data_IF_971275683788
#
_entry.id   IF_971275683788
#
_cell.length_a   1.000
_cell.length_b   1.000
_cell.length_c   1.000
_cell.angle_alpha   90.00
_cell.angle_beta   90.00
_cell.angle_gamma   90.00
#
_symmetry.space_group_name_H-M   'P 1'
#
loop_
_entity.id
_entity.type
_entity.pdbx_description
1 polymer ?
#
# COMPACT_ATOMS: atom_id res chain seq x y z
N UNK A 1 24.45 50.35 -18.33
CA UNK A 1 25.63 50.04 -18.96
C UNK A 1 26.13 48.71 -19.40
N UNK A 2 25.87 48.68 -20.77
CA UNK A 2 26.89 47.72 -21.57
C UNK A 2 26.35 46.01 -21.25
N UNK A 3 25.41 45.50 -22.18
CA UNK A 3 25.67 45.37 -23.71
C UNK A 3 26.45 43.96 -23.80
N UNK A 4 25.75 43.32 -24.88
CA UNK A 4 26.25 42.07 -26.09
C UNK A 4 26.37 40.95 -25.50
N UNK A 5 26.18 39.97 -26.42
CA UNK A 5 26.65 40.04 -27.40
C UNK A 5 25.60 38.32 -27.96
N UNK A 6 24.77 38.44 -29.36
CA UNK A 6 24.59 37.56 -30.07
C UNK A 6 25.51 36.65 -31.04
N UNK A 7 25.75 35.71 -31.04
CA UNK A 7 26.39 34.82 -31.79
C UNK A 7 25.26 33.77 -32.59
N UNK A 8 25.24 33.88 -33.87
CA UNK A 8 24.27 33.23 -35.30
C UNK A 8 25.39 32.20 -35.53
N UNK A 9 25.23 31.18 -35.91
CA UNK A 9 25.75 30.08 -37.14
C UNK A 9 24.34 29.11 -37.72
N UNK A 10 24.04 29.19 -38.33
CA UNK A 10 23.73 29.12 -39.69
C UNK A 10 24.48 27.70 -40.42
N UNK A 11 23.54 26.58 -40.55
CA UNK A 11 23.03 26.12 -41.97
C UNK A 11 24.45 24.17 -42.17
N UNK A 12 24.24 23.33 -42.18
CA UNK A 12 24.22 22.71 -43.39
C UNK A 12 23.38 21.70 -43.88
N UNK A 13 22.57 21.93 -44.88
CA UNK A 13 21.80 20.49 -45.15
C UNK A 13 22.36 19.67 -46.05
N UNK A 14 22.25 18.47 -46.00
CA UNK A 14 22.55 17.39 -46.96
C UNK A 14 21.59 16.49 -47.04
N UNK A 15 21.22 16.75 -48.43
CA UNK A 15 19.99 15.38 -49.28
C UNK A 15 20.97 14.47 -49.50
N UNK A 16 20.95 12.99 -49.22
CA UNK A 16 21.45 11.63 -49.94
C UNK A 16 20.03 11.35 -50.56
N UNK A 17 20.08 11.22 -51.54
CA UNK A 17 18.89 9.96 -52.24
C UNK A 17 19.69 8.94 -52.34
N UNK A 18 19.48 7.66 -51.71
CA UNK A 18 19.89 6.32 -52.39
C UNK A 18 18.74 5.07 -53.32
N UNK A 19 18.59 5.45 -54.13
CA UNK A 19 18.24 4.47 -55.52
C UNK A 19 17.96 3.09 -54.91
N UNK A 20 16.65 2.64 -54.68
CA UNK A 20 16.70 1.68 -54.82
C UNK A 20 16.57 0.62 -55.91
N UNK A 21 17.35 -0.38 -56.34
CA UNK A 21 16.84 -0.83 -57.24
C UNK A 21 15.89 -2.27 -57.03
N UNK A 22 14.80 -2.70 -57.65
CA UNK A 22 13.63 -3.44 -57.74
C UNK A 22 14.76 -4.94 -58.71
N UNK A 23 14.34 -6.03 -58.01
CA UNK A 23 15.28 -7.13 -58.62
C UNK A 23 14.05 -8.10 -58.74
N UNK A 24 13.75 -8.28 -59.85
CA UNK A 24 12.50 -9.14 -60.16
C UNK A 24 12.84 -10.79 -60.03
N UNK A 25 12.57 -11.44 -59.38
CA UNK A 25 13.16 -12.75 -59.20
C UNK A 25 11.75 -13.65 -59.95
N UNK A 26 12.30 -14.74 -61.12
CA UNK A 26 11.20 -15.09 -61.96
C UNK A 26 10.60 -16.76 -61.00
N UNK A 27 9.29 -16.82 -61.27
CA UNK A 27 8.34 -17.55 -60.91
C UNK A 27 8.51 -19.07 -61.43
N UNK A 28 9.15 -20.25 -61.08
CA UNK A 28 9.16 -21.49 -62.24
C UNK A 28 8.12 -22.21 -61.33
N UNK A 29 7.12 -22.86 -62.25
CA UNK A 29 6.26 -23.17 -62.20
C UNK A 29 6.15 -24.93 -62.16
N UNK A 30 6.29 -25.37 -61.29
CA UNK A 30 6.43 -26.98 -60.81
C UNK A 30 5.10 -27.80 -61.05
N UNK A 31 4.74 -28.59 -61.79
CA UNK A 31 3.59 -29.49 -61.97
C UNK A 31 3.77 -30.15 -60.68
N UNK A 32 2.57 -30.66 -59.84
CA UNK A 32 2.05 -31.33 -59.08
C UNK A 32 1.35 -32.79 -59.03
N UNK A 33 2.33 -33.64 -59.10
CA UNK A 33 1.62 -35.29 -59.73
C UNK A 33 1.04 -35.68 -58.45
N UNK A 34 0.05 -35.65 -58.50
CA UNK A 34 -1.24 -36.27 -57.26
C UNK A 34 -0.44 -37.71 -56.78
N UNK A 35 0.25 -37.64 -55.70
CA UNK A 35 -0.38 -39.19 -54.63
C UNK A 35 -0.85 -39.12 -53.79
N UNK A 36 -1.93 -40.05 -53.31
CA UNK A 36 -2.53 -40.40 -52.34
C UNK A 36 -2.06 -39.58 -51.11
N UNK A 37 -3.50 -38.97 -50.32
CA UNK A 37 -3.40 -38.43 -48.93
C UNK A 37 -3.42 -39.75 -48.11
N UNK A 38 -2.31 -39.56 -47.37
CA UNK A 38 -2.60 -40.00 -46.19
C UNK A 38 -2.80 -39.52 -44.86
N UNK A 39 -4.23 -39.32 -44.68
CA UNK A 39 -4.81 -38.58 -43.36
C UNK A 39 -3.82 -39.26 -42.05
N UNK A 40 -2.82 -38.22 -41.86
CA UNK A 40 -1.88 -38.41 -40.41
C UNK A 40 -3.54 -37.56 -39.85
N UNK A 41 -3.62 -38.10 -39.15
CA UNK A 41 -4.38 -37.65 -37.29
C UNK A 41 -3.20 -36.88 -36.88
N UNK A 42 -3.33 -35.49 -36.76
CA UNK A 42 -2.73 -34.64 -36.17
C UNK A 42 -3.36 -34.86 -34.84
N UNK A 43 -2.76 -35.88 -33.96
CA UNK A 43 -3.39 -35.12 -32.41
C UNK A 43 -2.68 -33.74 -31.94
N UNK A 44 -4.03 -32.90 -31.59
CA UNK A 44 -4.08 -31.73 -31.09
C UNK A 44 -2.95 -31.65 -30.40
N UNK A 45 -2.02 -30.61 -30.04
CA UNK A 45 -1.15 -30.46 -28.87
C UNK A 45 -2.14 -30.66 -27.46
N UNK A 46 -2.02 -31.21 -26.13
CA UNK A 46 -2.65 -31.08 -25.30
C UNK A 46 -1.96 -30.12 -24.61
N UNK A 47 -3.04 -29.63 -24.81
CA UNK A 47 -2.87 -27.81 -23.90
C UNK A 47 -2.55 -28.17 -22.48
N UNK A 48 -0.86 -27.89 -22.17
CA UNK A 48 -0.77 -28.21 -20.78
C UNK A 48 -1.45 -26.79 -19.89
N UNK A 49 -2.39 -27.56 -19.44
CA UNK A 49 -3.03 -26.62 -18.62
C UNK A 49 -1.91 -26.31 -17.92
N UNK A 50 -0.70 -25.21 -17.40
CA UNK A 50 0.12 -24.41 -16.55
C UNK A 50 -0.95 -24.47 -15.63
N UNK A 51 -1.12 -25.13 -14.58
CA UNK A 51 -1.91 -24.36 -12.98
C UNK A 51 -1.54 -24.00 -12.66
N UNK A 52 -1.10 -22.32 -12.62
CA UNK A 52 -0.68 -21.42 -12.23
C UNK A 52 -0.68 -21.75 -10.55
N UNK A 53 0.29 -22.00 -10.26
CA UNK A 53 0.24 -22.16 -8.67
C UNK A 53 -0.02 -20.41 -8.13
N UNK A 54 -0.72 -21.38 -7.26
CA UNK A 54 -1.59 -19.46 -6.64
C UNK A 54 -0.55 -18.84 -6.13
N UNK A 55 -0.27 -17.50 -6.41
CA UNK A 55 0.63 -16.50 -6.63
C UNK A 55 0.47 -16.14 -4.91
N UNK A 56 1.24 -16.13 -4.04
CA UNK A 56 0.75 -15.68 -2.68
C UNK A 56 0.63 -13.94 -2.86
N UNK A 57 -0.20 -13.52 -2.05
CA UNK A 57 -1.02 -11.84 -2.18
C UNK A 57 0.15 -11.42 -1.55
N UNK A 58 0.88 -11.54 -0.61
CA UNK A 58 2.58 -10.65 -0.37
C UNK A 58 3.55 -11.78 -0.63
N UNK A 59 4.49 -10.74 -0.62
CA UNK A 59 5.53 -11.45 -0.61
C UNK A 59 6.48 -11.80 0.72
N UNK A 60 6.95 -12.73 0.80
CA UNK A 60 7.35 -13.62 2.24
C UNK A 60 8.08 -12.56 2.96
N UNK A 61 8.89 -11.77 2.18
CA UNK A 61 9.70 -10.43 2.70
C UNK A 61 8.89 -9.60 3.70
N UNK A 62 8.02 -8.76 2.60
CA UNK A 62 6.96 -8.03 3.54
C UNK A 62 6.11 -8.45 4.48
N UNK A 63 5.58 -9.66 4.44
CA UNK A 63 5.04 -10.05 5.75
C UNK A 63 6.55 -10.52 7.11
N UNK A 64 7.12 -10.90 6.88
CA UNK A 64 8.48 -10.83 7.69
C UNK A 64 9.15 -9.44 8.44
N UNK A 65 8.66 -8.01 7.84
CA UNK A 65 9.16 -7.15 8.38
C UNK A 65 7.75 -6.24 8.59
N UNK A 66 6.80 -6.92 8.58
CA UNK A 66 5.37 -6.02 9.25
C UNK A 66 5.27 -5.34 10.51
N UNK A 67 6.22 -5.78 11.53
CA UNK A 67 6.38 -5.51 13.04
C UNK A 67 4.65 -5.35 13.72
N UNK A 68 4.34 -4.99 14.68
CA UNK A 68 2.91 -4.90 15.28
C UNK A 68 2.99 -4.16 16.62
N UNK A 69 1.90 -3.99 17.06
CA UNK A 69 1.27 -3.22 18.14
C UNK A 69 0.48 -4.55 19.20
N UNK A 70 1.42 -4.25 19.93
CA UNK A 70 1.01 -5.84 21.27
C UNK A 70 0.97 -4.80 22.30
N UNK A 71 -0.44 -5.35 23.07
CA UNK A 71 -0.73 -4.91 24.45
C UNK A 71 0.08 -5.39 25.81
N UNK A 72 0.30 -6.05 25.92
CA UNK A 72 1.75 -6.54 26.32
C UNK A 72 3.10 -7.50 25.84
N UNK A 73 3.94 -6.48 26.15
CA UNK A 73 4.85 -6.72 25.30
C UNK A 73 5.68 -8.46 25.52
N UNK A 74 5.51 -9.20 24.91
CA UNK A 74 6.48 -10.87 25.36
C UNK A 74 7.69 -10.69 25.71
N UNK A 75 8.01 -11.70 26.58
CA UNK A 75 9.45 -11.61 27.49
C UNK A 75 10.24 -12.01 26.23
N UNK A 76 11.76 -11.16 25.88
CA UNK A 76 12.79 -12.19 25.10
C UNK A 76 13.47 -13.22 25.53
N UNK A 77 13.40 -13.98 24.33
CA UNK A 77 14.12 -15.34 24.74
C UNK A 77 15.81 -14.87 24.61
N UNK A 78 15.84 -13.72 24.70
CA UNK A 78 17.70 -13.08 24.66
C UNK A 78 17.75 -11.51 23.78
N UNK A 79 18.86 -11.21 23.47
CA UNK A 79 19.24 -9.67 22.80
C UNK A 79 20.62 -10.24 22.22
N UNK A 80 20.86 -9.64 21.42
CA UNK A 80 21.81 -9.26 20.56
C UNK A 80 22.86 -8.27 21.58
N UNK A 81 24.12 -9.02 21.55
CA UNK A 81 24.97 -8.82 22.65
C UNK A 81 26.59 -8.65 22.10
N UNK A 82 26.93 -8.64 21.10
CA UNK A 82 28.00 -8.15 20.33
C UNK A 82 27.71 -9.07 18.98
N UNK A 83 28.79 -8.61 18.34
CA UNK A 83 28.99 -9.08 16.67
C UNK A 83 30.41 -9.19 16.16
N UNK A 84 30.84 -9.90 15.25
CA UNK A 84 31.62 -10.15 14.47
C UNK A 84 32.27 -8.72 13.95
N UNK A 85 33.24 -8.41 14.18
CA UNK A 85 33.71 -7.49 13.72
C UNK A 85 33.12 -5.82 14.71
N UNK A 86 32.84 -6.21 15.22
CA UNK A 86 31.72 -5.10 16.36
C UNK A 86 33.04 -4.10 16.43
N UNK A 87 34.05 -3.99 16.13
CA UNK A 87 34.92 -3.05 16.88
C UNK A 87 35.18 -1.81 15.21
N UNK A 88 34.94 -2.40 14.22
CA UNK A 88 34.70 -1.58 12.53
C UNK A 88 33.46 -1.21 12.39
N UNK A 89 32.39 -1.81 12.70
CA UNK A 89 30.79 -1.88 12.40
C UNK A 89 29.61 -1.78 13.61
N UNK A 90 28.58 -1.34 13.00
CA UNK A 90 28.15 -0.94 14.11
C UNK A 90 26.21 -1.33 13.87
N UNK A 91 26.27 -1.76 12.60
CA UNK A 91 25.40 -1.73 11.81
C UNK A 91 25.47 -3.21 11.30
N UNK A 92 24.48 -4.10 11.60
CA UNK A 92 24.86 -5.72 11.29
C UNK A 92 23.36 -6.18 9.92
N UNK A 93 23.78 -6.44 8.96
CA UNK A 93 23.11 -6.71 8.07
C UNK A 93 23.29 -8.35 7.65
N UNK A 94 21.95 -8.93 6.67
CA UNK A 94 22.06 -10.25 5.87
C UNK A 94 23.47 -10.75 6.00
N UNK A 95 23.76 -12.01 6.43
CA UNK A 95 25.12 -12.63 6.35
C UNK A 95 26.24 -12.24 7.54
N UNK A 96 26.07 -11.53 8.46
CA UNK A 96 27.10 -10.97 9.25
C UNK A 96 26.46 -12.11 10.55
N UNK A 97 27.74 -12.43 11.18
CA UNK A 97 27.60 -13.13 12.33
C UNK A 97 27.59 -12.11 13.72
N UNK A 98 26.42 -12.45 14.67
CA UNK A 98 25.98 -11.92 15.76
C UNK A 98 26.12 -12.74 16.85
N UNK A 99 26.45 -12.22 18.37
CA UNK A 99 26.63 -13.16 19.54
C UNK A 99 25.34 -12.49 20.22
N UNK A 100 24.23 -14.10 20.69
CA UNK A 100 23.57 -13.74 21.85
C UNK A 100 23.62 -14.02 23.04
N UNK A 101 22.50 -13.63 24.07
CA UNK A 101 22.70 -14.05 25.43
C UNK A 101 21.71 -15.21 25.55
N UNK A 102 21.72 -16.14 24.85
CA UNK A 102 20.90 -17.16 24.74
C UNK A 102 21.70 -18.35 24.25
N UNK A 103 22.21 -19.21 25.07
CA UNK A 103 22.55 -20.49 24.77
C UNK A 103 22.22 -21.83 24.94
N UNK A 104 23.16 -22.86 25.56
CA UNK A 104 22.46 -24.03 25.55
C UNK A 104 21.73 -24.50 27.24
N UNK A 105 22.40 -23.44 28.47
CA UNK A 105 21.73 -23.32 29.73
C UNK A 105 20.22 -22.71 29.17
N UNK A 106 19.88 -22.01 27.89
CA UNK A 106 18.51 -21.52 28.22
C UNK A 106 17.74 -22.55 27.15
N UNK A 107 18.25 -23.13 26.74
CA UNK A 107 17.46 -24.51 25.61
C UNK A 107 17.75 -23.65 24.21
N UNK A 108 18.15 -23.34 23.60
CA UNK A 108 18.74 -22.83 22.33
C UNK A 108 19.82 -23.95 22.08
N UNK A 109 19.45 -24.19 20.57
CA UNK A 109 19.51 -25.72 19.59
C UNK A 109 20.50 -24.34 18.73
N UNK A 110 21.35 -25.85 17.87
CA UNK A 110 22.04 -25.25 16.38
C UNK A 110 20.51 -25.12 15.76
N UNK A 111 20.41 -24.52 14.77
CA UNK A 111 19.88 -23.86 13.21
C UNK A 111 18.37 -23.61 14.31
N UNK A 112 17.94 -23.45 15.10
CA UNK A 112 17.00 -22.59 15.82
C UNK A 112 17.28 -21.10 15.36
N UNK A 113 15.62 -20.54 14.68
CA UNK A 113 15.85 -19.54 14.57
C UNK A 113 14.92 -18.42 15.26
N UNK A 114 15.28 -17.20 15.27
CA UNK A 114 14.84 -16.03 15.99
C UNK A 114 14.40 -15.37 14.93
N UNK A 115 13.42 -14.20 15.46
CA UNK A 115 13.15 -13.14 15.19
C UNK A 115 13.09 -11.84 15.83
N UNK A 116 13.92 -10.98 15.30
CA UNK A 116 14.61 -10.19 15.94
C UNK A 116 13.67 -9.00 15.68
N UNK A 117 13.75 -8.08 17.28
CA UNK A 117 12.33 -7.48 17.60
C UNK A 117 12.92 -6.16 18.08
N UNK A 118 12.48 -4.96 17.82
CA UNK A 118 13.04 -3.67 18.30
C UNK A 118 11.75 -2.82 19.12
N UNK A 119 11.33 -3.29 20.17
CA UNK A 119 10.35 -2.05 20.98
C UNK A 119 10.40 -0.60 20.42
N UNK A 120 9.58 0.46 20.15
CA UNK A 120 9.54 1.68 19.72
C UNK A 120 8.93 2.30 20.26
N UNK A 121 8.31 2.26 22.01
CA UNK A 121 7.57 2.82 22.88
C UNK A 121 6.16 2.26 22.63
N UNK A 122 5.19 3.56 23.55
CA UNK A 122 3.77 2.85 23.18
C UNK A 122 3.43 4.02 22.60
N UNK A 123 2.52 3.02 21.72
CA UNK A 123 1.39 3.69 21.00
C UNK A 123 -0.01 4.23 21.30
N UNK A 124 -0.19 5.86 20.54
CA UNK A 124 -1.58 5.80 20.76
C UNK A 124 -1.40 6.77 19.22
N UNK A 125 -3.25 6.10 19.09
CA UNK A 125 -3.90 7.14 17.57
C UNK A 125 -4.97 7.84 17.60
N UNK A 126 -4.71 9.05 17.18
CA UNK A 126 -5.55 10.25 17.26
C UNK A 126 -7.07 9.12 16.20
N UNK A 127 -6.50 8.59 15.28
CA UNK A 127 -7.47 7.71 14.42
C UNK A 127 -8.38 7.02 14.84
N UNK A 128 -7.78 6.53 15.61
CA UNK A 128 -8.50 4.88 16.88
C UNK A 128 -9.81 5.63 17.55
N UNK A 129 -10.68 4.73 17.48
CA UNK A 129 -11.63 5.14 18.47
C UNK A 129 -11.65 4.48 19.79
N UNK A 130 -11.11 3.52 19.70
CA UNK A 130 -10.60 2.75 21.27
C UNK A 130 -9.77 3.77 21.81
N UNK A 131 -10.26 3.88 23.22
CA UNK A 131 -10.13 4.87 24.07
C UNK A 131 -8.78 4.10 24.62
N UNK A 132 -7.61 5.22 25.03
CA UNK A 132 -5.88 4.48 25.83
C UNK A 132 -5.24 4.18 24.63
N UNK A 133 -4.31 3.40 25.67
CA UNK A 133 -3.31 2.93 24.15
C UNK A 133 -3.60 1.86 23.59
N UNK A 134 -3.23 1.93 22.50
CA UNK A 134 -3.36 0.55 21.48
C UNK A 134 -2.24 -0.59 21.39
N UNK A 135 -1.22 -0.20 22.51
CA UNK A 135 -0.35 -1.43 22.95
C UNK A 135 1.53 -0.49 22.87
N UNK A 136 2.38 -1.44 22.37
CA UNK A 136 3.85 -1.07 22.23
C UNK A 136 3.88 -1.46 20.82
N UNK A 137 4.30 -0.28 19.91
CA UNK A 137 4.65 -0.52 18.49
C UNK A 137 6.24 -1.04 18.33
N UNK A 138 6.16 -2.56 18.05
CA UNK A 138 7.08 -3.06 17.99
C UNK A 138 7.91 -3.49 16.90
N UNK A 139 8.60 -3.03 15.96
CA UNK A 139 9.21 -3.10 15.02
C UNK A 139 10.08 -4.72 14.67
N UNK A 140 10.13 -5.23 13.16
CA UNK A 140 10.66 -6.42 12.95
C UNK A 140 11.48 -5.87 12.24
N UNK A 141 12.69 -6.41 12.67
CA UNK A 141 14.36 -5.80 12.01
C UNK A 141 14.95 -7.14 11.48
N UNK A 142 14.55 -8.32 11.80
CA UNK A 142 15.08 -9.68 11.11
C UNK A 142 15.16 -10.50 11.38
N UNK A 143 15.78 -11.45 11.01
CA UNK A 143 15.90 -13.35 11.40
C UNK A 143 17.20 -13.17 11.77
N UNK A 144 17.49 -13.92 12.70
CA UNK A 144 18.87 -14.80 13.22
C UNK A 144 18.50 -16.27 12.91
N UNK A 145 19.72 -17.29 12.40
CA UNK A 145 19.36 -18.67 12.54
C UNK A 145 21.23 -19.10 13.41
N UNK A 146 20.63 -19.91 14.57
CA UNK A 146 21.92 -20.39 15.58
C UNK A 146 22.80 -21.06 14.46
N UNK A 147 24.05 -20.73 14.20
CA UNK A 147 24.70 -21.43 14.17
C UNK A 147 26.16 -22.07 15.02
N UNK A 148 26.22 -21.91 15.99
CA UNK A 148 26.84 -22.40 16.81
C UNK A 148 26.43 -22.39 18.44
N UNK A 149 26.68 -23.17 18.88
CA UNK A 149 25.98 -23.07 20.25
C UNK A 149 26.91 -23.20 21.68
N UNK A 150 27.06 -22.31 22.88
CA UNK A 150 27.50 -22.26 23.75
C UNK A 150 26.87 -22.19 25.28
N UNK A 151 27.54 -22.46 26.39
CA UNK A 151 26.77 -22.64 27.23
C UNK A 151 25.60 -21.29 27.79
N UNK A 152 26.20 -19.77 27.57
CA UNK A 152 25.44 -19.13 27.72
C UNK A 152 25.55 -17.78 26.28
N UNK A 153 26.15 -18.09 25.83
CA UNK A 153 25.92 -17.20 24.33
C UNK A 153 26.02 -18.17 23.48
N UNK A 154 25.03 -18.06 22.51
CA UNK A 154 25.55 -18.43 20.72
C UNK A 154 25.72 -17.45 19.87
N UNK A 155 26.57 -18.15 18.82
CA UNK A 155 26.93 -17.29 17.42
C UNK A 155 25.63 -17.46 16.15
N UNK A 156 24.92 -16.74 15.89
CA UNK A 156 24.07 -17.16 14.95
C UNK A 156 24.32 -15.92 13.71
N UNK A 157 23.66 -16.33 12.24
CA UNK A 157 23.89 -15.67 10.89
C UNK A 157 22.69 -14.79 11.44
N UNK A 158 22.71 -13.81 10.53
CA UNK A 158 21.71 -12.96 10.03
C UNK A 158 20.91 -13.05 9.04
N UNK A 159 19.83 -14.24 8.68
CA UNK A 159 19.55 -14.68 7.57
C UNK A 159 18.72 -13.64 6.48
N UNK A 160 18.16 -12.72 7.50
CA UNK A 160 17.74 -11.70 6.60
C UNK A 160 17.28 -10.50 7.78
N UNK A 161 17.49 -9.37 7.39
CA UNK A 161 17.83 -7.77 7.52
C UNK A 161 16.49 -7.01 6.77
N UNK A 162 15.60 -6.69 7.71
CA UNK A 162 14.22 -5.54 7.12
C UNK A 162 15.10 -3.80 7.65
N UNK A 163 15.92 -3.76 8.10
CA UNK A 163 16.25 -2.63 8.28
C UNK A 163 17.63 -3.13 8.96
N UNK A 164 18.96 -2.14 9.83
CA UNK A 164 19.97 -3.05 10.49
C UNK A 164 19.72 -3.13 11.30
N UNK A 165 20.37 -4.19 12.21
CA UNK A 165 20.23 -4.80 13.35
C UNK A 165 21.36 -3.86 14.43
N UNK A 166 20.94 -3.69 15.57
CA UNK A 166 21.99 -3.07 16.51
C UNK A 166 22.09 -4.56 17.65
N UNK A 167 23.11 -3.36 18.55
CA UNK A 167 23.30 -4.40 19.71
C UNK A 167 22.19 -3.84 20.72
N UNK A 168 21.25 -4.93 21.79
CA UNK A 168 20.73 -4.61 22.19
C UNK A 168 19.32 -5.02 21.69
N UNK A 169 18.96 -5.65 19.96
CA UNK A 169 17.95 -5.98 19.94
C UNK A 169 17.14 -6.99 20.17
N UNK A 170 16.02 -6.96 20.73
CA UNK A 170 15.30 -8.34 21.43
C UNK A 170 15.35 -10.04 20.25
N UNK A 171 15.13 -10.85 21.10
CA UNK A 171 15.19 -11.92 20.57
C UNK A 171 13.63 -12.81 20.91
N UNK A 172 12.95 -13.09 19.64
CA UNK A 172 11.12 -13.92 20.08
C UNK A 172 12.11 -15.26 18.72
N UNK A 173 11.34 -16.22 19.44
CA UNK A 173 11.15 -17.37 19.05
C UNK A 173 10.31 -17.23 17.47
N UNK A 174 10.88 -17.48 16.29
CA UNK A 174 10.40 -17.22 15.02
C UNK A 174 9.03 -17.83 14.60
N UNK A 175 8.24 -17.22 14.47
CA UNK A 175 6.87 -17.74 14.13
C UNK A 175 7.06 -17.57 12.01
N UNK A 176 6.66 -18.73 12.16
CA UNK A 176 6.04 -18.90 11.15
C UNK A 176 4.87 -17.87 10.31
N UNK A 177 5.06 -16.97 9.52
CA UNK A 177 3.58 -15.88 9.17
C UNK A 177 2.92 -16.64 8.18
N UNK A 178 1.69 -16.59 8.96
CA UNK A 178 0.48 -17.13 7.50
C UNK A 178 0.57 -16.10 6.28
N UNK A 179 0.78 -16.83 5.43
CA UNK A 179 0.49 -15.58 3.81
C UNK A 179 -0.44 -16.13 3.58
N UNK A 180 -1.12 -15.34 3.61
CA UNK A 180 -2.82 -15.52 2.82
C UNK A 180 -2.62 -15.76 1.31
N UNK A 181 -3.98 -16.81 0.74
CA UNK A 181 -3.69 -17.22 -0.08
C UNK A 181 -4.11 -15.90 -1.42
N UNK A 182 -3.86 -15.98 -2.31
CA UNK A 182 -4.26 -14.90 -3.85
C UNK A 182 -5.96 -15.03 -4.11
N UNK A 183 -6.08 -13.83 -4.05
CA UNK A 183 -7.62 -13.88 -4.39
C UNK A 183 -7.72 -13.77 -5.65
N UNK A 184 -8.12 -14.28 -6.66
CA UNK A 184 -9.00 -13.81 -8.23
C UNK A 184 -8.83 -11.88 -8.37
N UNK A 185 -8.28 -11.42 -9.14
CA UNK A 185 -7.83 -10.64 -9.70
C UNK A 185 -9.49 -9.55 -9.84
N UNK A 186 -10.23 -9.26 -9.10
CA UNK A 186 -11.39 -8.29 -9.56
C UNK A 186 -11.57 -7.37 -9.12
N UNK A 187 -11.88 -6.39 -10.10
CA UNK A 187 -11.81 -4.96 -10.21
C UNK A 187 -12.40 -4.61 -8.53
N UNK A 188 -12.19 -3.77 -8.06
CA UNK A 188 -12.54 -3.05 -6.75
C UNK A 188 -13.77 -2.05 -7.34
N UNK A 189 -15.12 -2.37 -6.62
CA UNK A 189 -16.35 -1.75 -6.90
C UNK A 189 -15.60 -0.36 -6.04
N UNK A 190 -15.44 0.86 -6.61
CA UNK A 190 -15.62 2.20 -5.69
C UNK A 190 -16.68 2.65 -4.89
N UNK A 191 -18.06 1.48 -4.92
CA UNK A 191 -19.31 2.44 -4.16
C UNK A 191 -19.77 0.97 -3.61
N UNK A 192 -18.79 -0.13 -3.42
CA UNK A 192 -19.63 -0.96 -2.78
C UNK A 192 -19.93 -0.73 -1.55
N UNK A 193 -21.08 -1.34 -1.51
CA UNK A 193 -22.15 -1.02 -0.09
C UNK A 193 -21.27 -1.73 0.87
N UNK A 194 -21.66 -0.94 1.95
CA UNK A 194 -21.47 -1.67 3.71
C UNK A 194 -21.68 -2.89 3.79
N UNK A 195 -20.58 -3.70 4.46
CA UNK A 195 -21.42 -5.31 4.69
C UNK A 195 -21.71 -4.85 6.25
N UNK A 196 -21.81 -4.01 6.53
CA UNK A 196 -22.66 -3.92 8.48
C UNK A 196 -21.55 -4.95 9.12
N UNK A 197 -20.24 -5.31 8.67
CA UNK A 197 -19.56 -5.95 9.93
C UNK A 197 -18.52 -4.94 10.31
N UNK A 198 -17.58 -5.45 11.25
CA UNK A 198 -17.11 -4.65 12.08
C UNK A 198 -15.89 -3.68 10.99
N UNK A 199 -15.48 -2.35 11.75
CA UNK A 199 -15.19 -1.04 11.45
C UNK A 199 -14.18 -0.64 11.97
N UNK A 200 -13.16 0.03 11.81
CA UNK A 200 -12.05 0.10 12.64
C UNK A 200 -11.30 1.80 11.20
N UNK A 201 -10.20 1.90 11.79
CA UNK A 201 -9.38 2.47 10.86
C UNK A 201 -7.87 2.29 11.30
N UNK A 202 -7.13 2.41 9.63
CA UNK A 202 -5.72 2.45 9.31
C UNK A 202 -5.15 3.33 10.52
N UNK A 203 -4.90 3.23 11.56
CA UNK A 203 -3.60 3.72 12.55
C UNK A 203 -2.46 4.32 12.46
N UNK A 204 -1.97 3.24 11.67
CA UNK A 204 -0.55 3.55 11.56
C UNK A 204 0.01 3.08 9.91
N UNK A 205 0.86 3.69 9.48
CA UNK A 205 1.23 2.97 7.99
C UNK A 205 2.98 2.52 7.94
N UNK A 206 3.55 1.23 8.06
CA UNK A 206 5.08 1.39 8.44
C UNK A 206 5.85 2.38 8.12
N UNK A 207 6.98 2.67 8.97
CA UNK A 207 7.63 3.74 8.30
C UNK A 207 7.42 5.03 8.86
N UNK A 208 6.40 5.08 9.65
CA UNK A 208 5.51 6.81 9.19
C UNK A 208 5.14 7.37 8.05
N UNK A 209 4.83 6.76 7.20
CA UNK A 209 4.56 7.23 5.86
C UNK A 209 3.05 8.16 5.79
N UNK A 210 2.65 8.74 5.65
CA UNK A 210 1.26 9.33 5.14
C UNK A 210 0.24 8.68 4.24
N UNK A 211 0.97 8.50 3.39
CA UNK A 211 0.21 7.85 1.49
C UNK A 211 0.93 6.77 1.54
N UNK A 212 -0.42 5.46 1.92
CA UNK A 212 0.29 3.99 1.26
C UNK A 212 0.00 3.73 0.02
N UNK A 213 0.74 3.08 -0.47
CA UNK A 213 0.31 2.07 -2.02
C UNK A 213 0.12 0.29 -1.62
N UNK A 214 -0.11 -0.04 -2.64
CA UNK A 214 -0.43 -1.79 -3.01
C UNK A 214 1.14 -1.97 -2.05
N UNK A 215 0.93 -3.53 -1.80
CA UNK A 215 2.33 -3.90 -0.88
C UNK A 215 2.76 -3.35 0.20
N UNK A 216 2.20 -2.74 0.88
CA UNK A 216 2.75 -1.68 1.98
C UNK A 216 1.80 -1.85 3.26
N UNK A 217 2.69 -2.25 4.22
CA UNK A 217 2.50 -2.56 5.73
C UNK A 217 1.80 -1.66 6.50
N UNK A 218 0.53 -1.69 6.80
CA UNK A 218 -0.47 -0.78 7.80
C UNK A 218 -0.82 -1.83 8.95
N UNK A 219 -1.47 -0.95 10.25
CA UNK A 219 -1.59 -0.94 11.32
C UNK A 219 -3.13 -0.45 11.40
N UNK A 220 -4.20 -1.78 12.19
CA UNK A 220 -5.80 -1.20 11.85
C UNK A 220 -5.74 -1.30 13.43
N UNK A 221 -7.22 -0.58 13.88
CA UNK A 221 -7.35 -0.33 15.50
C UNK A 221 -8.21 -1.87 15.88
N UNK A 222 -8.19 -2.55 14.63
CA UNK A 222 -9.23 -4.29 14.91
C UNK A 222 -8.21 -5.08 15.48
N UNK A 223 -8.72 -6.14 16.48
CA UNK A 223 -8.06 -6.76 16.71
C UNK A 223 -8.46 -8.42 17.39
N UNK A 224 -8.35 -9.44 18.01
CA UNK A 224 -8.89 -10.20 18.18
C UNK A 224 -10.12 -9.97 19.19
N UNK A 225 -10.20 -9.03 20.01
CA UNK A 225 -11.08 -8.47 20.38
C UNK A 225 -12.39 -8.31 19.67
N UNK A 226 -12.26 -7.84 18.56
CA UNK A 226 -13.04 -7.65 17.38
C UNK A 226 -13.12 -8.38 16.70
N UNK A 227 -12.77 -10.15 16.59
CA UNK A 227 -13.40 -11.05 16.08
C UNK A 227 -12.35 -11.01 14.65
N UNK A 228 -11.51 -10.78 14.17
CA UNK A 228 -10.61 -10.70 13.05
C UNK A 228 -9.55 -11.64 13.07
N UNK A 229 -9.37 -12.58 11.99
CA UNK A 229 -8.24 -13.49 12.27
C UNK A 229 -7.21 -12.95 10.70
N UNK A 230 -6.63 -13.71 10.81
CA UNK A 230 -5.32 -13.62 9.58
C UNK A 230 -6.17 -14.41 8.60
N UNK A 231 -5.83 -13.47 7.57
CA UNK A 231 -6.31 -14.20 6.13
C UNK A 231 -7.77 -13.25 6.08
N UNK A 232 -8.35 -12.69 6.76
CA UNK A 232 -9.29 -11.69 6.35
C UNK A 232 -9.30 -10.69 5.36
N UNK A 233 -9.61 -10.00 4.38
CA UNK A 233 -9.88 -9.15 3.62
C UNK A 233 -10.60 -7.92 4.41
N UNK A 234 -10.18 -7.06 4.06
CA UNK A 234 -11.04 -5.59 4.15
C UNK A 234 -10.85 -4.45 3.50
N UNK A 235 -12.43 -4.14 3.16
CA UNK A 235 -12.28 -2.80 2.21
C UNK A 235 -11.86 -1.44 3.32
N UNK A 236 -10.88 -1.04 2.30
CA UNK A 236 -10.54 0.57 2.89
C UNK A 236 -11.54 1.68 2.04
N UNK A 237 -12.10 2.27 3.08
CA UNK A 237 -13.22 3.30 2.35
C UNK A 237 -12.94 4.29 2.93
N UNK A 238 -13.40 5.99 2.83
CA UNK A 238 -14.06 7.39 3.38
C UNK A 238 -14.89 7.15 2.68
N UNK A 239 -15.66 7.87 4.04
CA UNK A 239 -17.18 8.52 4.06
C UNK A 239 -17.19 9.70 2.94
N UNK A 240 -18.15 9.76 2.28
CA UNK A 240 -18.21 10.92 1.59
C UNK A 240 -19.01 11.83 2.43
N UNK A 241 -19.23 13.49 1.40
CA UNK A 241 -20.24 14.03 2.11
C UNK A 241 -19.67 14.75 3.22
N UNK A 242 -19.23 14.49 4.00
CA UNK A 242 -18.27 15.30 5.20
C UNK A 242 -17.25 16.31 5.26
N UNK A 243 -16.87 17.02 4.27
CA UNK A 243 -16.31 17.87 4.18
C UNK A 243 -16.42 19.29 4.51
N UNK A 244 -16.30 20.03 4.78
CA UNK A 244 -16.17 21.43 4.33
C UNK A 244 -16.29 22.15 3.17
N UNK A 245 -17.46 23.09 3.01
CA UNK A 245 -17.34 23.92 1.54
C UNK A 245 -16.97 24.97 1.74
N UNK A 246 -16.24 25.26 1.22
CA UNK A 246 -15.93 26.99 0.65
C UNK A 246 -17.24 27.94 0.54
N UNK A 247 -17.67 29.14 1.17
CA UNK A 247 -18.63 29.52 1.08
C UNK A 247 -18.67 30.23 -0.27
N UNK A 248 -18.10 29.83 -1.10
CA UNK A 248 -17.38 30.70 -2.43
C UNK A 248 -18.70 30.87 -3.68
N UNK A 249 -19.60 31.70 -3.29
CA UNK A 249 -20.07 31.98 -4.38
C UNK A 249 -21.90 31.88 -3.99
N UNK A 250 -21.75 31.65 -2.65
CA UNK A 250 -23.25 31.31 -2.32
C UNK A 250 -23.80 32.68 -2.08
N UNK A 251 -23.23 33.99 -2.18
CA UNK A 251 -23.56 34.95 -1.75
C UNK A 251 -23.67 35.56 -3.08
N UNK A 252 -23.29 35.69 -4.68
CA UNK A 252 -23.10 36.00 -5.58
C UNK A 252 -24.29 36.07 -6.24
N UNK A 253 -25.48 36.83 -5.83
CA UNK A 253 -26.21 37.34 -7.01
C UNK A 253 -26.41 37.41 -8.22
N UNK A 254 -26.71 36.49 -9.32
CA UNK A 254 -26.93 37.06 -10.66
C UNK A 254 -28.09 37.83 -10.79
N UNK A 255 -27.56 39.31 -10.83
CA UNK A 255 -28.82 40.01 -11.50
C UNK A 255 -28.95 40.39 -12.82
N UNK A 256 -29.55 39.68 -14.09
CA UNK A 256 -30.14 40.19 -14.87
C UNK A 256 -29.75 41.77 -15.47
N UNK A 257 -30.05 41.97 -14.03
CA UNK A 257 -30.09 43.84 -14.86
C UNK A 257 -29.12 44.40 -14.46
N UNK A 258 -27.84 43.91 -14.17
CA UNK A 258 -26.42 44.73 -13.95
C UNK A 258 -25.63 43.80 -15.04
N UNK A 259 -26.21 42.52 -14.94
CA UNK A 259 -24.82 41.55 -15.85
C UNK A 259 -23.55 40.83 -14.94
N UNK A 260 -22.85 40.38 -15.75
CA UNK A 260 -21.32 39.52 -15.34
C UNK A 260 -20.48 40.86 -14.88
N UNK A 261 -20.68 42.24 -14.43
CA UNK A 261 -19.99 43.17 -13.98
C UNK A 261 -19.98 43.43 -12.83
N UNK A 262 -20.36 42.77 -12.06
CA UNK A 262 -19.96 43.19 -10.41
C UNK A 262 -18.50 42.86 -9.74
N UNK A 263 -18.22 43.73 -9.50
CA UNK A 263 -16.68 43.96 -8.70
C UNK A 263 -16.59 42.00 -7.90
N UNK A 264 -17.37 41.56 -7.61
CA UNK A 264 -17.14 40.17 -7.23
C UNK A 264 -16.86 39.11 -8.39
N UNK A 265 -17.18 39.49 -9.61
CA UNK A 265 -16.80 38.44 -10.45
C UNK A 265 -15.25 38.84 -10.85
N UNK A 266 -14.50 39.68 -10.70
CA UNK A 266 -13.57 40.22 -10.86
C UNK A 266 -12.36 39.53 -9.88
N UNK A 267 -13.07 39.43 -8.67
CA UNK A 267 -11.98 38.62 -8.24
C UNK A 267 -12.20 37.02 -8.12
N UNK A 268 -12.10 36.55 -9.75
CA UNK A 268 -11.95 35.26 -9.42
C UNK A 268 -13.04 34.42 -9.09
N UNK A 269 -14.26 34.71 -8.63
CA UNK A 269 -15.49 33.73 -8.30
C UNK A 269 -16.12 33.52 -9.53
N UNK A 270 -15.26 33.15 -10.94
CA UNK A 270 -15.84 32.26 -12.04
C UNK A 270 -15.30 31.23 -11.59
N UNK A 271 -15.40 30.45 -10.66
CA UNK A 271 -15.67 28.96 -10.60
C UNK A 271 -16.52 28.11 -11.30
N UNK A 272 -17.05 27.54 -12.24
CA UNK A 272 -17.73 26.39 -12.46
C UNK A 272 -18.90 26.24 -11.31
N UNK A 273 -19.08 27.07 -10.46
CA UNK A 273 -19.48 26.93 -9.69
C UNK A 273 -21.20 27.06 -9.82
N UNK A 274 -22.27 26.54 -10.05
CA UNK A 274 -23.48 26.97 -10.07
C UNK A 274 -23.68 28.18 -9.30
N UNK A 275 -24.10 28.95 -9.55
CA UNK A 275 -24.55 30.29 -9.00
C UNK A 275 -25.48 30.45 -8.37
N UNK A 276 -25.27 30.56 -7.46
CA UNK A 276 -26.22 30.61 -6.06
C UNK A 276 -26.63 31.55 -5.67
N UNK A 277 -28.16 32.09 -5.76
CA UNK A 277 -28.45 33.36 -4.90
C UNK A 277 -29.30 32.79 -3.42
N UNK A 278 -28.63 34.31 -2.81
CA UNK A 278 -29.05 34.39 -1.20
C UNK A 278 -30.77 34.25 -1.52
N UNK A 279 -31.48 33.17 -0.78
CA UNK A 279 -32.96 33.46 -0.92
C UNK A 279 -33.78 34.79 -0.10
N UNK A 280 -33.49 35.78 -1.02
CA UNK A 280 -34.49 36.72 -0.44
C UNK A 280 -35.58 36.97 -1.07
N UNK A 281 -35.78 36.05 -2.52
CA UNK A 281 -37.19 36.46 -3.67
C UNK A 281 -37.14 35.34 -4.57
N UNK A 282 -37.10 34.24 -3.90
CA UNK A 282 -37.08 32.96 -4.30
C UNK A 282 -38.50 32.28 -5.24
N UNK A 283 -39.68 32.93 -4.93
CA UNK A 283 -41.01 32.68 -5.21
C UNK A 283 -41.15 34.19 -6.73
N UNK A 284 -40.00 35.07 -6.98
CA UNK A 284 -40.20 36.17 -7.86
C UNK A 284 -39.53 35.91 -9.11
N UNK A 285 -38.78 35.18 -9.12
CA UNK A 285 -37.52 34.72 -10.03
C UNK A 285 -37.22 33.07 -10.15
N UNK A 286 -37.61 32.01 -9.60
CA UNK A 286 -38.08 30.76 -9.70
C UNK A 286 -37.32 30.14 -8.17
N UNK A 287 -37.26 29.06 -8.32
CA UNK A 287 -36.41 28.07 -7.56
C UNK A 287 -35.25 28.40 -7.88
N UNK A 288 -34.46 28.54 -6.31
CA UNK A 288 -32.75 29.36 -5.98
C UNK A 288 -32.38 27.77 -5.34
N UNK A 289 -30.75 27.66 -5.34
CA UNK A 289 -30.26 26.42 -4.93
C UNK A 289 -29.52 27.00 -3.89
N UNK A 290 -29.91 26.44 -2.88
CA UNK A 290 -29.31 26.39 -1.36
C UNK A 290 -28.09 25.43 -1.41
N UNK A 291 -27.03 25.48 -1.18
CA UNK A 291 -25.49 24.57 -1.12
C UNK A 291 -25.88 24.20 0.74
N UNK A 292 -25.88 25.08 1.29
CA UNK A 292 -26.33 24.51 2.68
C UNK A 292 -27.22 23.77 3.11
N UNK A 293 -27.97 24.35 2.80
CA UNK A 293 -29.94 23.42 2.60
C UNK A 293 -29.51 22.05 2.08
N UNK A 294 -29.12 21.89 1.22
CA UNK A 294 -28.97 20.45 0.25
C UNK A 294 -27.89 19.65 1.30
N UNK A 295 -26.94 20.09 1.64
CA UNK A 295 -25.78 19.61 2.35
C UNK A 295 -26.57 19.03 3.55
N UNK A 296 -27.59 19.81 4.12
CA UNK A 296 -28.29 19.43 5.67
C UNK A 296 -29.36 18.44 5.27
N UNK A 297 -30.14 18.24 4.08
CA UNK A 297 -31.47 17.63 3.57
C UNK A 297 -31.40 16.63 2.44
N UNK A 298 -29.64 16.36 2.69
CA UNK A 298 -29.67 15.61 1.60
C UNK A 298 -29.93 13.76 2.53
N UNK A 299 -29.72 12.67 1.31
CA UNK A 299 -29.90 11.39 1.73
C UNK A 299 -28.27 11.08 2.44
N UNK A 300 -28.01 9.82 2.62
CA UNK A 300 -26.88 9.31 2.97
C UNK A 300 -26.25 9.16 1.51
N UNK A 301 -24.94 9.60 1.44
CA UNK A 301 -24.22 9.62 -0.12
C UNK A 301 -23.56 8.45 -0.15
N UNK A 302 -23.59 7.51 -1.23
CA UNK A 302 -22.40 6.13 -0.71
C UNK A 302 -20.79 6.42 -0.61
N UNK A 303 -20.34 5.55 0.33
CA UNK A 303 -18.77 5.55 0.72
C UNK A 303 -17.91 5.48 -0.29
N UNK A 304 -16.84 5.93 -0.48
CA UNK A 304 -15.91 5.68 -1.41
C UNK A 304 -15.02 4.96 -1.83
N UNK A 305 -14.70 3.58 -1.85
CA UNK A 305 -14.02 2.63 -1.54
C UNK A 305 -12.20 3.25 -2.21
N UNK A 306 -11.48 3.23 -1.82
CA UNK A 306 -10.40 3.54 -2.25
C UNK A 306 -8.66 2.91 -1.78
N UNK A 307 -8.77 0.82 -1.59
CA UNK A 307 -8.43 0.12 -1.36
C UNK A 307 -8.97 -1.42 -0.42
N UNK A 308 -8.02 -2.23 -0.97
CA UNK A 308 -8.08 -3.36 -0.06
C UNK A 308 -7.17 -3.84 0.64
N UNK A 309 -7.48 -4.55 1.88
CA UNK A 309 -6.32 -5.18 3.04
C UNK A 309 -6.28 -6.42 2.81
N UNK A 310 -5.42 -7.43 3.49
CA UNK A 310 -5.36 -8.66 3.91
C UNK A 310 -4.42 -8.52 5.41
N UNK A 311 -5.42 -8.71 6.52
CA UNK A 311 -4.95 -9.22 7.76
C UNK A 311 -3.47 -10.25 7.90
N UNK A 312 -2.26 -9.99 8.13
CA UNK A 312 -0.95 -11.17 8.28
C UNK A 312 -0.91 -11.45 9.49
N UNK A 313 -1.51 -10.84 10.46
CA UNK A 313 -1.33 -10.73 12.19
C UNK A 313 -2.09 -10.18 12.57
N UNK A 314 -2.38 -10.56 14.21
CA UNK A 314 -3.46 -10.50 14.78
C UNK A 314 -2.98 -10.26 16.19
N UNK A 315 -3.38 -9.46 16.98
CA UNK A 315 -2.60 -9.16 18.29
C UNK A 315 -4.57 -8.43 19.16
N UNK A 316 -4.15 -8.46 20.40
CA UNK A 316 -5.50 -8.27 20.86
C UNK A 316 -6.31 -6.89 20.38
N UNK A 317 -5.81 -5.66 20.36
CA UNK A 317 -6.79 -4.51 19.95
C UNK A 317 -6.27 -4.10 19.01
N UNK A 318 -5.05 -4.14 18.34
CA UNK A 318 -4.98 -4.37 16.61
C UNK A 318 -4.57 -5.56 15.73
N UNK A 319 -4.72 -5.24 14.35
CA UNK A 319 -4.12 -5.93 13.59
C UNK A 319 -2.96 -5.22 12.67
N UNK A 320 -1.99 -6.30 12.02
CA UNK A 320 -0.91 -5.85 10.90
C UNK A 320 -1.34 -6.48 9.61
N UNK A 321 -1.71 -5.42 8.60
CA UNK A 321 -2.23 -5.91 7.28
C UNK A 321 -1.69 -5.54 6.36
N UNK A 322 -1.49 -5.71 5.40
CA UNK A 322 -1.05 -5.31 3.83
C UNK A 322 -1.90 -5.20 2.61
N UNK A 323 -1.83 -3.88 2.43
CA UNK A 323 -2.49 -3.44 1.29
C UNK A 323 -2.33 -4.56 -0.35
N UNK A 324 -3.44 -4.94 -0.50
CA UNK A 324 -3.49 -5.69 -1.47
C UNK A 324 -3.81 -5.20 -2.92
N UNK A 325 -4.96 -4.24 -2.99
CA UNK A 325 -4.97 -3.01 -4.22
C UNK A 325 -5.52 -2.16 -3.75
N UNK A 326 -4.95 -1.10 -4.60
CA UNK A 326 -5.34 0.56 -4.49
C UNK A 326 -6.01 1.40 -5.65
N UNK A 327 -7.03 1.79 -4.99
CA UNK A 327 -7.94 2.32 -6.66
C UNK A 327 -7.78 4.01 -6.61
N UNK A 328 -6.96 4.35 -5.13
CA UNK A 328 -6.87 5.86 -4.78
C UNK A 328 -5.53 5.34 -3.10
N UNK A 329 -4.05 6.68 -2.85
CA UNK A 329 -3.82 6.79 -2.43
C UNK A 329 -4.49 6.47 -1.13
N UNK A 330 -4.48 5.42 0.39
CA UNK A 330 -4.48 5.16 1.20
C UNK A 330 -4.17 5.84 2.62
N UNK A 331 -4.28 5.95 3.75
CA UNK A 331 -4.14 7.17 4.56
C UNK A 331 -4.44 6.55 5.57
N UNK A 332 -3.29 7.20 6.98
CA UNK A 332 -3.51 6.87 8.15
C UNK A 332 -4.84 7.94 8.25
N UNK A 333 -5.55 7.12 8.83
CA UNK A 333 -7.25 7.68 9.62
C UNK A 333 -8.25 7.08 8.37
N UNK A 334 -7.58 6.53 7.42
CA UNK A 334 -9.53 5.85 6.47
C UNK A 334 -9.69 4.81 7.60
N UNK A 335 -11.24 4.35 7.23
CA UNK A 335 -11.65 3.58 7.33
C UNK A 335 -11.53 1.92 7.33
N UNK A 336 -11.41 1.13 7.68
CA UNK A 336 -11.74 -0.21 7.18
C UNK A 336 -12.79 -1.21 7.71
N UNK A 337 -13.70 -2.09 6.78
CA UNK A 337 -14.51 -2.79 6.77
C UNK A 337 -14.14 -4.16 7.17
N UNK A 338 -14.68 -5.28 7.11
CA UNK A 338 -14.38 -6.79 7.45
C UNK A 338 -15.26 -6.95 6.02
N UNK A 339 -14.65 -8.01 5.39
CA UNK A 339 -15.43 -7.97 3.91
C UNK A 339 -16.27 -9.46 3.93
#
# INVERSE_FOLDING_TARGET
>A
MRSCDTIYVRRVLSLVLLFCAFASVPTSAQTVGARGAQRRTESAPAVVQNERRPVPVVRQSESACGGFIEQSPQAAAGQIVGAEQESERHLFGQGNLVFIDAGAQGGVRMGQEFTVVRPRGRFNSKFSRKGGSLGVYTEEVGRLRVVRVRDRVSVAEVTFACTDLLLGDLLRPAQAGVVPPARADVALDRFAEPTAKQTGHIVLARDGREAVSRDEVVFIDLGAEDNVRVGDYLTVFRPEGHGSFVRYGDEIAVNARHGFESDEFREGAFSNQSQRVKDVDGSKYGATVKTPSIKRHRPPVPRKVVGELVITRVEGRTATAIVTRVAQEIHNGDAVEVQ
#
